data_IF_147174779684
#
_entry.id   IF_147174779684
#
_cell.length_a   1.000
_cell.length_b   1.000
_cell.length_c   1.000
_cell.angle_alpha   90.00
_cell.angle_beta   90.00
_cell.angle_gamma   90.00
#
_symmetry.space_group_name_H-M   'P 1'
#
loop_
_entity.id
_entity.type
_entity.pdbx_description
1 polymer ?
#
# COMPACT_ATOMS: atom_id res chain seq x y z
N UNK A 1 -10.85 -13.90 3.43
CA UNK A 1 -9.35 -14.14 2.30
C UNK A 1 -9.54 -12.30 2.21
N UNK A 2 -8.11 -12.46 2.54
CA UNK A 2 -7.59 -11.68 2.43
C UNK A 2 -7.33 -10.43 1.15
N UNK A 3 -7.45 -10.98 -0.17
CA UNK A 3 -7.35 -10.83 -1.47
C UNK A 3 -8.92 -9.93 -1.74
N UNK A 4 -10.06 -10.37 -0.99
CA UNK A 4 -11.74 -9.77 -0.98
C UNK A 4 -11.44 -8.45 0.37
N UNK A 5 -10.45 -8.56 1.06
CA UNK A 5 -10.49 -7.10 2.11
C UNK A 5 -9.74 -6.39 1.09
N UNK A 6 -8.48 -6.86 0.35
CA UNK A 6 -7.98 -5.38 -0.07
C UNK A 6 -8.82 -4.59 -1.12
N UNK A 7 -9.48 -5.94 -1.86
CA UNK A 7 -10.10 -5.44 -2.71
C UNK A 7 -11.45 -4.31 -2.68
N UNK A 8 -12.04 -4.66 -1.31
CA UNK A 8 -12.84 -3.19 -0.78
C UNK A 8 -12.17 -2.16 -0.09
N UNK A 9 -11.30 -2.49 0.59
CA UNK A 9 -9.73 -1.04 0.83
C UNK A 9 -9.78 -0.54 -0.10
N UNK A 10 -9.24 -0.84 -1.45
CA UNK A 10 -9.32 -0.18 -2.61
C UNK A 10 -10.45 0.90 -2.85
N UNK A 11 -11.54 0.71 -2.76
CA UNK A 11 -12.76 1.29 -2.83
C UNK A 11 -12.77 2.19 -2.71
N UNK A 12 -12.29 2.62 -1.53
CA UNK A 12 -12.07 4.01 -0.42
C UNK A 12 -11.07 5.08 -0.59
N UNK A 13 -9.76 4.36 -1.70
CA UNK A 13 -8.58 4.83 -2.07
C UNK A 13 -9.72 6.47 -2.96
N UNK A 14 -8.99 7.72 -2.32
CA UNK A 14 -9.21 8.83 -3.13
C UNK A 14 -8.13 8.72 -4.22
N UNK A 15 -8.84 9.77 -4.99
CA UNK A 15 -8.21 10.05 -6.43
C UNK A 15 -7.26 11.74 -5.59
N UNK A 16 -6.24 11.74 -6.59
CA UNK A 16 -6.09 13.70 -6.56
C UNK A 16 -7.39 14.61 -6.22
N UNK A 17 -8.26 14.40 -7.40
CA UNK A 17 -9.32 15.20 -8.02
C UNK A 17 -10.42 15.16 -6.52
N UNK A 18 -10.58 14.02 -5.67
CA UNK A 18 -10.78 13.92 -4.45
C UNK A 18 -10.51 14.74 -2.99
N UNK A 19 -9.16 14.59 -2.88
CA UNK A 19 -8.32 15.36 -1.84
C UNK A 19 -8.43 16.70 -2.57
N UNK A 20 -8.24 17.38 -3.84
CA UNK A 20 -8.75 19.12 -4.23
C UNK A 20 -9.94 19.32 -3.76
N UNK A 21 -11.14 18.51 -3.66
CA UNK A 21 -12.15 18.83 -3.63
C UNK A 21 -12.86 18.02 -2.24
N UNK A 22 -11.91 17.41 -1.36
CA UNK A 22 -12.31 16.85 0.09
C UNK A 22 -11.30 17.66 1.21
N UNK A 23 -10.20 17.92 0.16
CA UNK A 23 -9.29 18.47 2.18
C UNK A 23 -10.08 19.67 2.82
N UNK A 24 -9.64 19.38 4.21
CA UNK A 24 -10.69 20.83 5.04
C UNK A 24 -9.75 21.45 5.43
N UNK A 25 -8.10 21.59 4.58
CA UNK A 25 -7.31 23.24 4.62
C UNK A 25 -7.62 23.49 3.58
N UNK A 26 -7.79 24.73 3.27
CA UNK A 26 -7.90 25.21 1.83
C UNK A 26 -6.49 26.11 0.82
N UNK A 27 -5.29 26.10 2.21
CA UNK A 27 -4.49 26.22 1.68
C UNK A 27 -3.49 24.78 1.51
N UNK A 28 -3.69 23.79 1.33
CA UNK A 28 -3.59 22.43 0.89
C UNK A 28 -4.24 22.16 -0.66
N UNK A 29 -5.32 22.53 -0.66
CA UNK A 29 -5.62 22.81 -2.10
C UNK A 29 -5.19 23.68 -3.36
N UNK A 30 -4.94 25.09 -2.67
CA UNK A 30 -4.32 26.08 -3.35
C UNK A 30 -2.60 26.01 -3.96
N UNK A 31 -1.97 25.17 -3.01
CA UNK A 31 -1.05 24.61 -3.05
C UNK A 31 -0.72 23.40 -4.04
N UNK A 32 -1.69 22.61 -4.08
CA UNK A 32 -1.94 21.45 -5.10
C UNK A 32 -2.06 21.70 -6.50
N UNK A 33 -2.97 22.93 -6.46
CA UNK A 33 -3.49 23.60 -8.05
C UNK A 33 -2.12 24.50 -8.41
N UNK A 34 -1.03 25.03 -7.40
CA UNK A 34 -0.09 26.07 -8.08
C UNK A 34 0.98 24.66 -8.36
N UNK A 35 0.84 23.32 -7.61
CA UNK A 35 2.38 22.60 -7.52
C UNK A 35 2.20 22.08 -9.49
N UNK A 36 0.82 21.56 -9.82
CA UNK A 36 0.54 21.57 -10.89
C UNK A 36 0.57 22.41 -12.23
N UNK A 37 0.14 23.60 -11.84
CA UNK A 37 0.69 24.72 -12.94
C UNK A 37 1.77 24.88 -13.05
N UNK A 38 3.15 24.73 -11.90
CA UNK A 38 4.68 24.40 -12.08
C UNK A 38 5.08 23.07 -12.48
N UNK A 39 4.46 22.08 -12.83
CA UNK A 39 4.86 20.69 -13.42
C UNK A 39 5.21 20.33 -12.19
N UNK A 40 5.09 20.41 -10.66
CA UNK A 40 5.57 19.50 -10.06
C UNK A 40 5.00 18.64 -9.25
N UNK A 41 5.25 17.29 -9.32
CA UNK A 41 4.15 16.45 -8.59
C UNK A 41 4.45 16.30 -7.19
N UNK A 42 2.79 16.21 -6.15
CA UNK A 42 2.40 15.95 -5.37
C UNK A 42 2.97 14.63 -4.62
N UNK A 43 2.38 14.09 -3.23
CA UNK A 43 2.14 12.76 -3.08
C UNK A 43 0.85 12.42 -3.55
N UNK A 44 -0.14 12.85 -3.80
CA UNK A 44 -1.28 12.85 -3.87
C UNK A 44 -1.24 12.40 -5.98
N UNK A 45 -0.51 12.99 -7.14
CA UNK A 45 -0.20 12.47 -8.19
C UNK A 45 0.99 11.42 -7.90
N UNK A 46 1.79 10.93 -6.89
CA UNK A 46 2.52 9.43 -6.77
C UNK A 46 1.83 8.70 -6.28
N UNK A 47 0.77 8.71 -5.89
CA UNK A 47 -0.09 7.81 -5.17
C UNK A 47 -1.34 7.16 -6.05
N UNK A 48 -1.92 8.12 -7.36
CA UNK A 48 -2.50 7.86 -8.20
C UNK A 48 -1.80 7.41 -8.98
N UNK A 49 -0.37 7.54 -9.39
CA UNK A 49 -0.14 7.04 -10.57
C UNK A 49 1.19 5.50 -10.01
N UNK A 50 0.66 5.12 -8.97
CA UNK A 50 1.54 4.25 -7.79
C UNK A 50 -0.16 2.95 -8.38
N UNK A 51 -1.59 3.45 -8.50
CA UNK A 51 -2.68 2.44 -8.20
C UNK A 51 -2.77 1.21 -9.15
N UNK A 52 -3.13 0.57 -9.54
CA UNK A 52 -3.45 -0.42 -8.44
C UNK A 52 -1.96 -0.96 -7.72
N UNK A 53 -1.69 -0.16 -6.27
CA UNK A 53 -0.30 -0.74 -5.74
C UNK A 53 -0.83 -2.77 -5.43
N UNK A 54 0.35 -3.17 -5.02
CA UNK A 54 0.55 -4.81 -4.70
C UNK A 54 -0.57 -4.32 -3.69
N UNK A 55 -1.25 -6.12 -4.23
CA UNK A 55 -2.26 -6.83 -3.15
C UNK A 55 -1.82 -7.19 -2.01
N UNK A 56 -0.03 -7.80 -2.47
CA UNK A 56 0.51 -9.09 -1.09
C UNK A 56 1.17 -8.22 -0.17
N UNK A 57 1.50 -6.62 -0.82
CA UNK A 57 1.75 -6.05 -0.11
C UNK A 57 1.05 -5.63 1.14
N UNK A 58 -0.04 -5.05 0.77
CA UNK A 58 -1.43 -4.36 1.41
C UNK A 58 -2.16 -5.65 2.13
N UNK A 59 -1.81 -6.78 1.94
CA UNK A 59 -2.52 -8.01 2.86
C UNK A 59 -1.44 -8.44 3.53
N UNK A 60 -0.10 -7.92 4.01
CA UNK A 60 1.29 -8.36 4.48
C UNK A 60 1.51 -9.66 4.35
N UNK A 61 1.10 -9.99 3.51
CA UNK A 61 1.07 -11.40 2.66
C UNK A 61 2.81 -11.92 2.08
N UNK A 62 3.49 -11.03 1.79
CA UNK A 62 4.52 -11.02 1.13
C UNK A 62 6.11 -11.09 1.80
N UNK A 63 6.54 -11.83 2.30
CA UNK A 63 8.00 -12.19 2.66
C UNK A 63 8.93 -12.08 1.95
N UNK A 64 9.86 -10.73 2.30
CA UNK A 64 11.28 -10.43 2.47
C UNK A 64 12.01 -10.44 3.14
N UNK A 65 12.56 -11.45 3.58
CA UNK A 65 13.36 -11.44 5.49
C UNK A 65 14.93 -11.79 4.87
N UNK A 66 14.68 -12.77 3.83
CA UNK A 66 15.97 -13.38 3.62
C UNK A 66 15.77 -13.45 1.70
N UNK A 67 17.18 -14.26 1.31
CA UNK A 67 17.28 -14.01 -0.09
C UNK A 67 16.81 -15.32 -0.89
N UNK A 68 16.15 -16.25 -0.16
CA UNK A 68 15.43 -17.48 -0.80
C UNK A 68 13.85 -16.63 -1.41
N UNK A 69 13.17 -15.63 -0.75
CA UNK A 69 12.62 -14.89 -1.12
C UNK A 69 12.68 -14.06 -2.51
N UNK A 70 11.23 -13.02 -2.87
CA UNK A 70 10.28 -12.90 -2.45
C UNK A 70 9.42 -13.97 -1.84
N UNK A 71 8.87 -14.82 -1.18
CA UNK A 71 7.91 -15.42 -1.04
C UNK A 71 6.44 -14.80 -1.13
N UNK A 72 5.26 -15.18 -1.74
CA UNK A 72 4.16 -14.57 -1.71
C UNK A 72 3.43 -16.15 -1.11
N UNK A 73 2.01 -15.99 -0.43
CA UNK A 73 1.70 -16.81 0.18
C UNK A 73 -0.44 -17.01 -0.70
N UNK A 74 -0.07 -17.73 -1.28
CA UNK A 74 -1.47 -18.20 -1.83
C UNK A 74 -2.26 -19.25 -1.56
N UNK A 75 -3.64 -19.61 -2.02
CA UNK A 75 -4.26 -20.93 -1.44
C UNK A 75 -3.07 -22.17 -2.57
N UNK A 76 -2.44 -21.75 -3.87
CA UNK A 76 -1.82 -22.77 -4.19
C UNK A 76 -0.31 -22.80 -3.39
N UNK A 77 -0.42 -21.48 -2.79
CA UNK A 77 1.12 -21.56 -2.10
C UNK A 77 1.29 -21.39 -0.69
N UNK A 78 0.84 -21.81 0.44
CA UNK A 78 0.11 -22.09 1.65
C UNK A 78 1.44 -20.84 2.25
N UNK A 79 2.90 -21.61 1.97
CA UNK A 79 3.93 -21.49 2.74
C UNK A 79 4.69 -20.63 1.76
N UNK A 80 5.84 -20.06 2.42
CA UNK A 80 7.11 -19.70 2.04
C UNK A 80 8.08 -20.90 1.70
N UNK A 81 9.35 -20.37 1.29
CA UNK A 81 10.43 -21.63 1.10
C UNK A 81 10.85 -22.02 3.00
N UNK A 82 10.82 -21.44 3.04
CA UNK A 82 11.20 -21.59 4.51
C UNK A 82 10.06 -22.44 5.61
N UNK A 83 8.86 -22.69 4.99
CA UNK A 83 7.96 -23.08 5.80
C UNK A 83 6.76 -22.13 6.35
N UNK A 84 7.42 -21.24 6.66
CA UNK A 84 6.58 -19.64 6.82
C UNK A 84 4.65 -19.48 6.71
N UNK A 85 4.06 -19.64 6.88
CA UNK A 85 2.49 -19.60 6.67
C UNK A 85 2.14 -17.78 6.47
N UNK A 86 1.13 -17.95 6.01
CA UNK A 86 0.58 -15.96 6.43
C UNK A 86 0.52 -15.37 7.62
N UNK A 87 -0.05 -16.34 8.30
CA UNK A 87 -0.34 -15.63 9.75
C UNK A 87 1.21 -15.22 10.48
N UNK A 88 2.41 -16.10 10.38
CA UNK A 88 4.02 -15.91 10.62
C UNK A 88 4.37 -14.89 10.10
N UNK A 89 4.13 -14.58 8.20
CA UNK A 89 4.75 -13.77 7.76
C UNK A 89 3.79 -12.33 8.45
N UNK A 90 2.85 -12.19 8.39
CA UNK A 90 2.06 -10.64 8.96
C UNK A 90 2.66 -10.41 10.24
N UNK A 91 2.79 -11.79 11.10
CA UNK A 91 2.99 -11.02 12.57
C UNK A 91 4.59 -10.44 11.88
N UNK A 92 5.36 -10.91 11.76
CA UNK A 92 6.63 -10.51 11.40
C UNK A 92 6.79 -9.28 10.69
N UNK A 93 6.00 -8.94 9.51
CA UNK A 93 6.22 -8.01 9.27
C UNK A 93 5.87 -6.25 9.95
N UNK A 94 4.71 -6.90 10.64
CA UNK A 94 3.76 -6.19 11.35
C UNK A 94 5.22 -5.73 12.74
N UNK A 95 5.84 -6.85 13.25
CA UNK A 95 6.64 -6.52 13.98
C UNK A 95 7.28 -5.48 13.46
N UNK A 96 8.20 -5.91 12.34
CA UNK A 96 9.65 -4.73 12.06
C UNK A 96 8.82 -3.39 11.80
N UNK A 97 7.80 -3.23 11.40
CA UNK A 97 7.28 -1.74 11.41
C UNK A 97 6.94 -0.79 12.53
N UNK A 98 6.52 -2.27 13.66
CA UNK A 98 6.33 -1.25 15.19
C UNK A 98 8.31 -1.15 15.80
N UNK A 99 9.40 -2.03 15.46
CA UNK A 99 10.31 -1.80 15.48
C UNK A 99 11.42 -0.57 14.54
N UNK A 100 10.26 -0.24 13.54
CA UNK A 100 10.98 0.84 13.22
C UNK A 100 10.27 2.14 13.07
N UNK A 101 9.49 2.24 14.10
CA UNK A 101 8.97 3.56 14.60
C UNK A 101 10.15 4.50 15.35
#
# INVERSE_FOLDING_TARGET
>A
DYMKAVAEYRKTWPTKQDVIEQTPDPAVREMILRMEQIGCDTVFDRFDKQQPQCTFGIAGICCRICFMGPCKITPKSPRGVCGADADLIVARNMTRAAAGG
#
